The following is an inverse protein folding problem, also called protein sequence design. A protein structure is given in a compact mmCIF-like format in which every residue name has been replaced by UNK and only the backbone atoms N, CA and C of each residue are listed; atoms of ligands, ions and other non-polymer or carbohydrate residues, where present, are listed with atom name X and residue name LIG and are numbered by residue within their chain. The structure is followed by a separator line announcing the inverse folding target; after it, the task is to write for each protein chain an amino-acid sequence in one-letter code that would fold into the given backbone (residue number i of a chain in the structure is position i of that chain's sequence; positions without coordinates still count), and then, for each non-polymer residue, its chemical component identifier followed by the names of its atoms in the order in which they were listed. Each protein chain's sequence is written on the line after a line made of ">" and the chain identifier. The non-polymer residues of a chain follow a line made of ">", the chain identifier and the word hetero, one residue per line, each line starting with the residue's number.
data_IF_161577924865
#
_entry.id   IF_161577924865
#
_cell.length_a   1.000
_cell.length_b   1.000
_cell.length_c   1.000
_cell.angle_alpha   90.00
_cell.angle_beta   90.00
_cell.angle_gamma   90.00
#
_symmetry.space_group_name_H-M   'P 1'
#
loop_
_entity.id
_entity.type
_entity.pdbx_description
1 polymer ?
#
# COMPACT_ATOMS: atom_id res chain seq x y z
N UNK A 1 30.98 -5.84 15.16
CA UNK A 1 29.80 -5.10 15.96
C UNK A 1 28.93 -6.29 15.05
N UNK A 2 28.28 -6.66 16.01
CA UNK A 2 26.93 -8.32 15.55
C UNK A 2 26.15 -7.47 15.21
N UNK A 3 25.57 -7.64 14.10
CA UNK A 3 24.13 -7.22 13.86
C UNK A 3 23.67 -8.50 13.33
N UNK A 4 22.64 -9.05 14.41
CA UNK A 4 21.70 -10.04 14.17
C UNK A 4 20.50 -8.79 13.84
N UNK A 5 20.47 -8.74 12.20
CA UNK A 5 19.39 -8.06 11.80
C UNK A 5 18.18 -9.33 11.98
N UNK A 6 17.43 -8.89 13.05
CA UNK A 6 15.87 -9.55 13.12
C UNK A 6 14.97 -9.85 11.95
N UNK A 7 14.93 -10.77 11.01
CA UNK A 7 14.41 -10.84 10.24
C UNK A 7 12.91 -10.79 9.82
N UNK A 8 13.19 -9.51 9.41
CA UNK A 8 11.33 -9.06 9.54
C UNK A 8 10.86 -9.57 8.12
N UNK A 9 9.22 -10.13 8.32
CA UNK A 9 8.89 -10.53 7.33
C UNK A 9 8.44 -9.74 5.93
N UNK A 10 8.33 -10.49 4.97
CA UNK A 10 8.28 -9.73 3.51
C UNK A 10 6.92 -9.08 3.05
N UNK A 11 6.15 -10.00 3.71
CA UNK A 11 4.55 -9.55 3.61
C UNK A 11 4.13 -9.89 5.05
N UNK A 12 2.58 -9.71 4.95
CA UNK A 12 1.46 -10.15 5.90
C UNK A 12 1.31 -11.35 5.86
N UNK A 13 1.73 -11.82 4.85
CA UNK A 13 1.37 -13.51 4.13
C UNK A 13 2.53 -14.20 5.63
N UNK A 14 3.31 -13.98 5.14
CA UNK A 14 4.60 -14.14 5.67
C UNK A 14 4.29 -14.01 7.33
N UNK A 15 4.31 -12.88 7.65
CA UNK A 15 4.09 -12.65 9.09
C UNK A 15 3.08 -13.48 10.10
N UNK A 16 1.85 -13.69 9.05
CA UNK A 16 0.53 -14.70 9.97
C UNK A 16 1.18 -16.23 9.54
N UNK A 17 1.96 -16.52 8.59
CA UNK A 17 2.19 -17.93 8.53
C UNK A 17 3.57 -18.67 9.09
N UNK A 18 4.48 -17.58 8.98
CA UNK A 18 5.80 -18.48 9.77
C UNK A 18 6.37 -17.56 11.10
N UNK A 19 5.42 -16.09 11.28
CA UNK A 19 6.44 -15.30 12.64
C UNK A 19 4.88 -15.57 13.48
N UNK A 20 3.52 -16.02 13.30
CA UNK A 20 2.24 -15.81 13.89
C UNK A 20 2.17 -14.26 14.24
N UNK A 21 2.05 -13.68 13.50
CA UNK A 21 1.90 -12.35 14.11
C UNK A 21 0.66 -11.82 13.73
N UNK A 22 -0.44 -11.51 14.70
CA UNK A 22 -1.82 -10.74 14.65
C UNK A 22 -2.11 -10.13 13.58
N UNK A 23 -3.27 -10.09 12.95
CA UNK A 23 -3.42 -8.58 12.42
C UNK A 23 -3.41 -7.36 13.00
N UNK A 24 -3.12 -6.35 12.06
CA UNK A 24 -2.80 -5.11 12.19
C UNK A 24 -1.50 -4.31 12.14
N UNK A 25 -0.94 -3.53 12.67
CA UNK A 25 -0.04 -2.62 11.83
C UNK A 25 1.27 -3.36 12.05
N UNK A 26 1.96 -3.57 11.22
CA UNK A 26 3.20 -4.36 10.75
C UNK A 26 4.53 -3.85 9.95
N UNK A 27 5.46 -3.83 10.78
CA UNK A 27 6.78 -3.47 9.85
C UNK A 27 7.00 -4.55 8.91
N UNK A 28 6.87 -4.79 7.89
CA UNK A 28 7.49 -5.42 7.06
C UNK A 28 8.87 -4.75 6.06
N UNK A 29 9.48 -5.93 6.04
CA UNK A 29 10.90 -5.69 4.91
C UNK A 29 10.89 -6.49 3.57
N UNK A 30 10.49 -5.51 2.41
CA UNK A 30 9.53 -5.92 1.33
C UNK A 30 10.93 -6.42 0.53
N UNK A 31 12.29 -6.27 0.60
CA UNK A 31 13.13 -6.70 -0.48
C UNK A 31 14.29 -7.61 0.37
N UNK A 32 13.88 -7.59 1.80
CA UNK A 32 14.71 -8.61 2.77
C UNK A 32 16.06 -7.82 3.33
N UNK A 33 16.95 -9.07 3.03
CA UNK A 33 18.53 -8.39 3.09
C UNK A 33 19.22 -7.49 2.35
N UNK A 34 18.09 -6.82 1.63
CA UNK A 34 18.74 -5.92 0.85
C UNK A 34 18.93 -3.87 1.54
N UNK A 35 18.98 -3.47 1.25
CA UNK A 35 19.56 -2.17 1.61
C UNK A 35 17.95 -1.17 1.91
N UNK A 36 16.85 -1.81 1.44
CA UNK A 36 15.75 -1.02 1.23
C UNK A 36 14.95 -0.75 2.80
N UNK A 37 15.02 0.46 3.59
CA UNK A 37 14.03 0.20 4.82
C UNK A 37 12.84 -0.38 4.61
N UNK A 38 12.42 -0.77 5.94
CA UNK A 38 10.78 -1.61 6.68
C UNK A 38 9.98 -0.59 6.26
N UNK A 39 8.63 -1.11 6.09
CA UNK A 39 7.53 0.34 5.60
C UNK A 39 6.52 -0.59 6.61
N UNK A 40 5.61 -0.08 6.82
CA UNK A 40 4.69 -0.51 8.08
C UNK A 40 3.01 -0.33 7.11
N UNK A 41 2.80 -1.69 6.55
CA UNK A 41 1.79 -1.72 6.16
C UNK A 41 0.64 -2.56 7.84
N UNK A 42 -0.83 -2.17 7.13
CA UNK A 42 -1.80 -3.08 7.99
C UNK A 42 -2.21 -4.50 7.27
N UNK A 43 -1.78 -5.65 8.35
CA UNK A 43 -2.41 -6.83 8.21
C UNK A 43 -3.59 -7.14 8.41
N UNK A 44 -4.20 -8.11 7.57
CA UNK A 44 -5.71 -8.15 8.09
C UNK A 44 -5.36 -9.79 7.24
N UNK A 45 -5.35 -10.75 8.52
CA UNK A 45 -5.83 -11.98 7.80
C UNK A 45 -4.40 -12.56 7.16
N UNK A 46 -3.14 -12.19 7.14
CA UNK A 46 -2.27 -12.61 5.74
C UNK A 46 -2.57 -11.59 4.68
N UNK A 47 -3.32 -10.81 4.71
CA UNK A 47 -3.64 -9.52 3.47
C UNK A 47 -2.65 -8.18 3.85
N UNK A 48 -1.44 -8.06 2.93
CA UNK A 48 -0.92 -6.48 3.46
C UNK A 48 -1.82 -5.66 2.71
N UNK A 49 -2.32 -4.94 3.53
CA UNK A 49 -3.04 -3.20 3.44
C UNK A 49 -1.92 -2.31 3.46
N UNK A 50 -1.73 -1.56 1.92
CA UNK A 50 -0.81 0.01 2.24
C UNK A 50 -2.23 0.50 2.13
N UNK A 51 -1.74 1.57 3.21
CA UNK A 51 -2.75 2.96 3.36
C UNK A 51 -2.48 3.82 2.49
N UNK A 52 -3.69 4.93 1.62
CA UNK A 52 -3.29 5.88 0.36
C UNK A 52 -2.85 7.20 1.14
N UNK A 53 -2.87 8.04 0.65
CA UNK A 53 -3.04 9.12 1.18
C UNK A 53 -3.63 10.37 0.65
N UNK A 54 -4.44 10.26 -0.08
CA UNK A 54 -5.59 10.83 -1.02
C UNK A 54 -6.62 11.00 -0.22
N UNK A 55 -6.97 12.63 0.54
CA UNK A 55 -8.48 12.20 1.09
C UNK A 55 -9.34 11.73 0.90
N UNK A 56 -10.05 11.52 1.96
CA UNK A 56 -11.90 11.55 1.34
C UNK A 56 -12.28 12.48 0.62
N UNK A 57 -13.42 12.50 -0.12
CA UNK A 57 -13.97 13.56 -0.57
C UNK A 57 -12.95 14.80 -1.68
N UNK A 58 -12.17 14.36 -1.97
CA UNK A 58 -10.89 14.70 -3.03
C UNK A 58 -11.74 15.41 -4.30
N UNK A 59 -11.98 16.66 -4.74
CA UNK A 59 -12.94 17.22 -5.66
C UNK A 59 -12.33 16.57 -6.96
N UNK A 60 -12.60 15.41 -8.22
CA UNK A 60 -11.85 15.55 -9.24
C UNK A 60 -11.93 16.38 -10.31
N UNK A 61 -13.47 17.13 -10.22
CA UNK A 61 -13.44 18.02 -11.21
C UNK A 61 -14.47 19.27 -10.37
N UNK A 62 -14.21 20.58 -10.90
CA UNK A 62 -14.62 21.78 -10.52
C UNK A 62 -15.84 21.48 -11.81
N UNK A 63 -17.54 22.16 -11.63
CA UNK A 63 -18.24 22.36 -13.07
C UNK A 63 -17.95 23.06 -13.96
N UNK A 64 -17.03 23.92 -13.75
CA UNK A 64 -16.53 24.94 -14.44
C UNK A 64 -14.74 24.87 -15.52
N UNK A 65 -14.38 23.46 -14.87
CA UNK A 65 -13.41 22.46 -15.83
C UNK A 65 -13.30 21.66 -16.21
N UNK A 66 -13.67 21.19 -17.78
CA UNK A 66 -14.02 20.02 -18.84
C UNK A 66 -12.29 19.22 -18.67
N UNK A 67 -11.23 20.01 -18.48
CA UNK A 67 -9.89 19.16 -18.63
C UNK A 67 -9.70 17.76 -17.80
N UNK A 68 -9.01 17.26 -18.22
CA UNK A 68 -8.67 15.93 -17.39
C UNK A 68 -7.69 16.27 -16.51
N UNK A 69 -8.53 15.27 -15.36
CA UNK A 69 -8.08 15.78 -14.02
C UNK A 69 -6.96 14.12 -13.68
N UNK A 70 -5.99 14.80 -13.13
CA UNK A 70 -4.45 13.97 -12.98
C UNK A 70 -4.28 14.02 -11.52
N UNK A 71 -4.25 12.86 -10.82
CA UNK A 71 -4.04 12.37 -9.26
C UNK A 71 -3.02 11.34 -8.95
N UNK A 72 -2.06 12.10 -8.27
CA UNK A 72 -0.82 11.25 -7.69
C UNK A 72 -1.42 10.67 -6.67
N UNK A 73 -1.44 9.39 -6.63
CA UNK A 73 -1.74 9.23 -5.20
C UNK A 73 -0.50 8.28 -4.30
N UNK A 74 -0.10 9.10 -3.70
CA UNK A 74 1.35 8.29 -2.79
C UNK A 74 0.51 7.57 -1.75
N UNK A 75 1.31 6.45 -1.33
CA UNK A 75 1.16 5.58 -0.38
C UNK A 75 2.16 5.57 0.83
N UNK A 76 1.79 6.29 2.34
CA UNK A 76 2.47 6.87 3.48
C UNK A 76 3.76 6.18 3.74
N UNK A 77 4.32 5.21 3.46
CA UNK A 77 5.33 4.65 4.29
C UNK A 77 6.07 3.51 3.08
N UNK A 78 5.46 3.59 1.79
CA UNK A 78 5.71 2.87 0.75
C UNK A 78 5.89 4.18 -0.82
N UNK A 79 7.32 3.80 -1.15
CA UNK A 79 8.14 4.27 -2.57
C UNK A 79 6.86 3.14 -3.81
N UNK A 80 7.30 3.80 -4.92
CA UNK A 80 7.10 2.90 -5.99
C UNK A 80 7.70 1.93 -5.98
N UNK A 81 8.77 1.95 -5.41
CA UNK A 81 9.80 0.37 -5.44
C UNK A 81 9.32 -0.27 -4.49
N UNK A 82 9.23 0.22 -3.11
CA UNK A 82 8.67 -0.85 -2.21
C UNK A 82 7.33 -1.26 -2.55
N UNK A 83 6.34 -1.17 -3.05
CA UNK A 83 5.48 -1.17 -3.83
C UNK A 83 5.51 -2.31 -4.41
N UNK A 84 6.12 -1.79 -5.79
CA UNK A 84 7.18 -2.73 -6.74
C UNK A 84 7.28 -4.16 -6.53
N UNK A 85 8.12 -4.39 -4.99
CA UNK A 85 9.00 -5.22 -4.43
C UNK A 85 7.37 -6.24 -3.53
N UNK A 86 6.43 -5.67 -3.22
CA UNK A 86 5.47 -5.78 -2.44
C UNK A 86 4.81 -6.34 -3.03
N UNK A 87 4.00 -6.04 -4.43
CA UNK A 87 3.40 -7.01 -5.44
C UNK A 87 4.31 -7.80 -5.87
N UNK A 88 5.67 -7.70 -6.73
CA UNK A 88 6.60 -8.83 -6.35
C UNK A 88 6.15 -10.46 -5.57
N UNK A 89 6.18 -10.17 -4.72
CA UNK A 89 6.26 -11.13 -3.12
C UNK A 89 4.66 -11.45 -3.26
N UNK A 90 3.82 -11.02 -3.78
CA UNK A 90 1.88 -11.31 -3.42
C UNK A 90 1.45 -11.91 -4.90
N UNK A 91 0.92 -13.47 -4.64
CA UNK A 91 0.01 -13.90 -5.38
C UNK A 91 -1.15 -12.75 -6.26
N UNK A 92 -1.76 -12.01 -5.36
CA UNK A 92 -2.54 -10.59 -6.18
C UNK A 92 -2.64 -9.69 -5.47
N UNK A 93 -2.77 -8.12 -6.47
CA UNK A 93 -2.96 -7.01 -5.65
C UNK A 93 -4.02 -6.50 -6.21
N UNK A 94 -4.89 -5.98 -5.32
CA UNK A 94 -6.01 -5.27 -5.59
C UNK A 94 -6.70 -3.81 -5.00
N UNK A 95 -7.35 -2.77 -5.58
CA UNK A 95 -7.28 -1.54 -5.37
C UNK A 95 -8.86 -1.14 -5.55
N UNK A 96 -9.48 -0.18 -4.87
CA UNK A 96 -10.81 0.38 -5.20
C UNK A 96 -10.80 1.76 -4.78
N UNK A 97 -11.50 2.42 -6.09
CA UNK A 97 -11.60 3.37 -6.18
C UNK A 97 -13.22 3.97 -6.07
N UNK A 98 -13.90 5.05 -4.85
CA UNK A 98 -15.27 5.16 -5.39
C UNK A 98 -14.96 6.80 -5.68
N UNK A 99 -15.88 7.06 -6.84
CA UNK A 99 -16.05 7.93 -7.51
C UNK A 99 -17.50 8.61 -7.43
N UNK A 100 -17.81 9.65 -6.57
CA UNK A 100 -19.03 10.23 -6.57
C UNK A 100 -19.30 10.99 -7.18
N UNK A 101 -20.96 10.94 -8.06
CA UNK A 101 -20.94 11.84 -9.25
C UNK A 101 -22.21 12.85 -9.24
N UNK A 102 -22.12 13.87 -9.79
CA UNK A 102 -23.40 14.35 -9.82
C UNK A 102 -23.70 15.10 -11.19
N UNK A 103 -24.33 14.64 -12.22
CA UNK A 103 -24.85 15.05 -13.65
C UNK A 103 -23.41 15.26 -14.33
N UNK A 104 -22.43 13.97 -14.02
CA UNK A 104 -21.22 13.68 -14.54
C UNK A 104 -20.91 11.73 -14.88
N UNK A 105 -21.84 11.68 -16.16
CA UNK A 105 -21.40 10.67 -16.89
C UNK A 105 -20.27 10.48 -17.05
N UNK A 106 -20.21 8.45 -16.27
CA UNK A 106 -18.83 8.04 -16.25
C UNK A 106 -18.69 7.53 -17.86
N UNK A 107 -18.42 8.15 -18.97
CA UNK A 107 -18.22 7.79 -20.20
C UNK A 107 -16.98 7.57 -20.34
#
# INVERSE_FOLDING_TARGET
>A
KNHCSVLQPRTCAEANAFYGLPSGPTQLDVDGTRPMLGSVAVCQDGMSVVPHDMPNGTIARASEDTTHAMFIVSYRDFTSDKLARLITNSGTCRQYVQYDCNNAALG
#
